data_IF_087185638281
#
_entry.id   IF_087185638281
#
_cell.length_a   1.000
_cell.length_b   1.000
_cell.length_c   1.000
_cell.angle_alpha   90.00
_cell.angle_beta   90.00
_cell.angle_gamma   90.00
#
_symmetry.space_group_name_H-M   'P 1'
#
loop_
_entity.id
_entity.type
_entity.pdbx_description
1 polymer ?
#
# COMPACT_ATOMS: atom_id res chain seq x y z
N UNK A 1 12.34 5.88 10.55
CA UNK A 1 10.89 5.33 10.08
C UNK A 1 10.07 6.27 9.27
N UNK A 2 9.96 7.55 9.46
CA UNK A 2 8.78 8.42 10.09
C UNK A 2 8.89 8.96 8.50
N UNK A 3 9.88 9.19 7.61
CA UNK A 3 9.64 9.89 6.39
C UNK A 3 9.25 8.91 4.99
N UNK A 4 10.13 7.78 4.88
CA UNK A 4 9.50 6.83 3.85
C UNK A 4 8.50 6.32 4.09
N UNK A 5 8.02 5.99 5.55
CA UNK A 5 6.94 4.97 4.97
C UNK A 5 5.48 6.08 4.37
N UNK A 6 5.67 7.70 5.22
CA UNK A 6 4.82 8.30 4.80
C UNK A 6 4.79 8.99 3.36
N UNK A 7 5.49 8.92 2.85
CA UNK A 7 6.08 8.65 1.04
C UNK A 7 4.97 8.06 0.62
N UNK A 8 5.54 6.82 0.58
CA UNK A 8 5.01 5.38 0.35
C UNK A 8 3.28 5.35 0.73
N UNK A 9 3.01 5.68 1.70
CA UNK A 9 1.34 5.53 2.40
C UNK A 9 0.69 6.67 1.42
N UNK A 10 0.96 8.02 1.21
CA UNK A 10 0.87 8.99 0.24
C UNK A 10 0.57 8.53 -1.38
N UNK A 11 1.74 7.93 -1.78
CA UNK A 11 1.54 7.08 -2.94
C UNK A 11 0.95 6.90 -3.17
N UNK A 12 0.78 5.55 -2.48
CA UNK A 12 -0.15 4.37 -2.86
C UNK A 12 -1.68 4.80 -2.82
N UNK A 13 -2.16 5.81 -1.93
CA UNK A 13 -2.94 6.53 -1.52
C UNK A 13 -3.24 7.00 -2.75
N UNK A 14 -2.64 8.07 -3.14
CA UNK A 14 -3.13 9.16 -4.18
C UNK A 14 -2.89 8.49 -5.44
N UNK A 15 -2.12 7.41 -5.72
CA UNK A 15 -2.28 6.61 -7.10
C UNK A 15 -3.17 5.76 -7.39
N UNK A 16 -4.11 4.97 -6.15
CA UNK A 16 -5.13 4.31 -5.89
C UNK A 16 -6.25 5.15 -6.13
N UNK A 17 -6.36 6.43 -5.81
CA UNK A 17 -7.34 7.36 -5.78
C UNK A 17 -7.72 7.80 -7.46
N UNK A 18 -6.27 7.85 -8.15
CA UNK A 18 -6.09 8.06 -9.25
C UNK A 18 -6.07 7.13 -10.45
N UNK A 19 -6.15 6.28 -9.88
CA UNK A 19 -6.30 5.03 -10.66
C UNK A 19 -8.36 4.51 -10.73
N UNK A 20 -8.78 4.63 -9.78
CA UNK A 20 -10.11 4.63 -9.49
C UNK A 20 -10.80 5.40 -10.46
N UNK A 21 -10.36 6.57 -9.93
CA UNK A 21 -10.80 7.39 -11.06
C UNK A 21 -10.88 7.55 -12.58
N UNK A 22 -9.85 6.85 -12.44
CA UNK A 22 -9.19 7.24 -14.44
C UNK A 22 -9.54 5.59 -14.70
N UNK A 23 -10.11 4.49 -14.14
CA UNK A 23 -10.51 2.91 -14.36
C UNK A 23 -9.07 2.43 -14.96
N UNK A 24 -7.97 2.54 -14.46
CA UNK A 24 -6.63 2.31 -15.60
C UNK A 24 -6.25 1.02 -15.10
N UNK A 25 -6.82 0.43 -13.87
CA UNK A 25 -6.41 -0.75 -13.20
C UNK A 25 -7.61 -1.76 -12.84
N UNK A 26 -6.85 -2.81 -12.85
CA UNK A 26 -8.01 -3.84 -12.37
C UNK A 26 -8.64 -3.18 -10.89
N UNK A 27 -9.46 -3.21 -10.61
CA UNK A 27 -10.42 -2.88 -9.06
C UNK A 27 -9.78 -3.43 -8.03
N UNK A 28 -8.81 -4.67 -8.01
CA UNK A 28 -8.42 -5.74 -7.32
C UNK A 28 -6.96 -4.87 -6.50
N UNK A 29 -6.39 -4.47 -7.66
CA UNK A 29 -4.97 -3.60 -7.81
C UNK A 29 -5.29 -2.49 -7.24
N UNK A 30 -5.84 -1.72 -7.39
CA UNK A 30 -6.61 -0.58 -7.02
C UNK A 30 -6.61 -0.80 -5.07
N UNK A 31 -7.65 -1.35 -5.03
CA UNK A 31 -7.68 -2.02 -3.55
C UNK A 31 -6.48 -2.35 -2.44
N UNK A 32 -5.66 -2.93 -3.35
CA UNK A 32 -4.48 -3.07 -3.19
C UNK A 32 -3.48 -2.22 -2.71
N UNK A 33 -3.60 -1.46 -3.64
CA UNK A 33 -2.80 -0.05 -3.66
C UNK A 33 -3.14 0.63 -2.03
N UNK A 34 -4.32 1.07 -2.16
CA UNK A 34 -5.54 1.97 -1.04
C UNK A 34 -4.52 0.86 0.53
N UNK A 35 -5.29 -0.50 0.77
CA UNK A 35 -4.82 -0.99 1.79
C UNK A 35 -3.21 -1.04 1.86
N UNK A 36 -2.37 -1.40 0.92
CA UNK A 36 -1.23 -0.87 1.51
C UNK A 36 -0.93 -0.06 1.71
N UNK A 37 -1.47 1.48 1.03
CA UNK A 37 -1.04 3.06 1.34
C UNK A 37 -1.43 2.81 3.16
N UNK A 38 -2.62 2.61 2.99
CA UNK A 38 -3.06 2.52 4.91
C UNK A 38 -2.43 1.85 5.81
N UNK A 39 -1.65 0.74 5.38
CA UNK A 39 -1.14 -0.34 6.11
C UNK A 39 0.59 0.61 6.62
N UNK A 40 0.33 1.14 5.79
CA UNK A 40 1.91 1.74 5.62
C UNK A 40 1.56 3.32 6.49
N UNK A 41 0.47 4.05 6.74
CA UNK A 41 0.68 5.33 7.91
C UNK A 41 0.93 4.56 9.10
N UNK A 42 1.78 5.66 9.17
CA UNK A 42 2.45 5.40 10.99
C UNK A 42 1.34 5.63 12.00
N UNK A 43 0.34 5.94 11.80
CA UNK A 43 -1.12 6.60 12.23
C UNK A 43 -1.68 5.07 13.08
N UNK A 44 -1.80 4.26 12.21
CA UNK A 44 -2.46 2.78 12.68
C UNK A 44 -1.13 2.03 14.09
N UNK A 45 -0.02 2.23 13.85
CA UNK A 45 0.81 1.82 14.62
C UNK A 45 1.64 2.41 15.58
N UNK A 46 1.32 3.92 16.40
CA UNK A 46 1.48 5.06 16.67
C UNK A 46 1.41 3.89 18.08
N UNK A 47 2.75 3.93 18.83
CA UNK A 47 2.81 3.08 20.24
C UNK A 47 1.97 3.91 21.17
N UNK A 48 1.32 5.38 21.39
CA UNK A 48 0.38 5.59 21.95
C UNK A 48 -1.05 5.81 21.46
N UNK A 49 -1.43 5.68 20.60
CA UNK A 49 -2.44 5.68 20.26
C UNK A 49 -2.99 4.80 19.03
N UNK A 50 -2.07 3.90 18.25
CA UNK A 50 -2.41 2.97 17.18
C UNK A 50 -3.13 1.58 17.71
N UNK A 51 -4.15 1.79 17.12
CA UNK A 51 -5.09 0.57 17.08
C UNK A 51 -4.75 -0.80 16.24
N UNK A 52 -3.47 -0.76 15.84
CA UNK A 52 -3.02 -2.47 15.60
C UNK A 52 -1.31 -2.03 16.19
N UNK A 53 -1.11 -1.84 17.10
CA UNK A 53 0.19 -1.10 18.12
C UNK A 53 0.93 -3.14 18.61
N UNK A 54 0.29 -3.56 18.75
CA UNK A 54 0.14 -4.77 19.09
C UNK A 54 0.84 -5.82 18.04
N UNK A 55 0.02 -5.73 16.62
CA UNK A 55 0.15 -6.66 16.01
C UNK A 55 1.98 -6.76 14.96
N UNK A 56 2.14 -5.36 15.16
CA UNK A 56 3.56 -5.06 14.39
C UNK A 56 4.06 -4.38 14.95
N UNK A 57 5.45 -4.85 15.79
CA UNK A 57 6.41 -3.93 16.73
C UNK A 57 6.87 -3.19 16.16
N UNK A 58 7.57 -3.62 14.49
CA UNK A 58 8.76 -2.99 13.79
C UNK A 58 8.23 -2.26 13.30
N UNK A 59 8.78 -1.23 12.60
CA UNK A 59 8.65 -0.89 11.34
C UNK A 59 8.84 -1.20 9.98
N UNK A 60 9.58 -2.42 10.19
CA UNK A 60 10.27 -3.32 9.13
C UNK A 60 8.90 -4.09 8.79
N UNK A 61 8.30 -4.70 9.56
CA UNK A 61 7.38 -5.64 9.72
C UNK A 61 6.65 -4.90 8.96
N UNK A 62 5.73 -3.55 9.02
CA UNK A 62 4.98 -2.96 8.74
C UNK A 62 5.05 -2.80 7.17
N UNK A 63 6.15 -2.28 6.47
CA UNK A 63 6.92 -2.27 5.65
C UNK A 63 6.41 -3.39 4.68
N UNK A 64 7.21 -4.50 5.34
CA UNK A 64 6.35 -6.21 4.97
C UNK A 64 5.38 -6.30 4.57
N UNK A 65 4.33 -5.94 5.30
CA UNK A 65 3.07 -5.96 5.25
C UNK A 65 2.74 -5.37 4.65
N UNK A 66 2.81 -3.97 4.35
CA UNK A 66 2.56 -3.06 3.01
C UNK A 66 2.62 -3.56 1.57
N UNK A 67 4.49 -3.81 1.50
CA UNK A 67 4.71 -4.38 0.09
C UNK A 67 3.94 -5.97 -0.09
N UNK A 68 4.13 -7.16 0.72
CA UNK A 68 3.41 -7.90 0.29
C UNK A 68 1.84 -8.32 -0.11
N UNK A 69 0.94 -7.44 0.47
CA UNK A 69 -0.19 -6.69 0.02
C UNK A 69 -0.31 -6.53 -1.44
N UNK A 70 0.82 -5.30 -2.04
CA UNK A 70 0.91 -5.73 -3.23
C UNK A 70 1.58 -6.05 -4.19
N UNK A 71 2.47 -7.32 -4.11
CA UNK A 71 3.05 -8.36 -4.09
C UNK A 71 1.59 -9.16 -4.46
N UNK A 72 1.30 -9.63 -3.66
CA UNK A 72 -0.16 -11.07 -3.57
C UNK A 72 -1.03 -10.18 -5.14
N UNK A 73 -1.43 -8.98 -4.69
CA UNK A 73 -2.34 -8.21 -5.53
C UNK A 73 -1.64 -8.39 -7.60
N UNK A 74 -0.59 -8.06 -7.78
CA UNK A 74 0.38 -8.36 -8.76
C UNK A 74 0.75 -8.80 -9.68
N UNK A 75 0.53 -10.36 -9.02
CA UNK A 75 0.85 -12.08 -8.97
C UNK A 75 -0.26 -12.20 -9.31
N UNK A 76 -1.47 -11.78 -8.71
CA UNK A 76 -3.14 -12.10 -9.62
C UNK A 76 -3.22 -11.35 -10.69
N UNK A 77 -2.80 -10.41 -11.29
CA UNK A 77 -2.75 -9.75 -12.24
C UNK A 77 -1.62 -9.03 -12.98
N UNK A 78 -1.06 -9.99 -13.44
CA UNK A 78 0.16 -9.88 -14.29
C UNK A 78 0.29 -8.82 -15.32
N UNK A 79 -0.29 -8.87 -16.23
CA UNK A 79 -0.78 -8.41 -17.30
C UNK A 79 -0.67 -6.32 -16.97
N UNK A 80 -1.73 -6.33 -15.94
CA UNK A 80 -1.99 -4.96 -15.30
C UNK A 80 -0.82 -4.43 -15.09
N UNK A 81 0.17 -4.84 -14.14
CA UNK A 81 1.70 -4.91 -13.93
C UNK A 81 2.44 -4.91 -14.81
N UNK A 82 2.54 -5.40 -16.24
CA UNK A 82 3.55 -5.25 -17.35
C UNK A 82 3.26 -4.01 -17.79
N UNK A 83 1.75 -3.85 -18.17
CA UNK A 83 1.04 -2.69 -18.59
C UNK A 83 1.77 -1.07 -17.75
N UNK A 84 1.79 -1.08 -16.67
CA UNK A 84 2.57 -0.17 -16.08
C UNK A 84 4.26 -0.08 -16.16
N UNK A 85 4.77 -0.92 -16.62
CA UNK A 85 6.55 -1.09 -17.21
C UNK A 85 6.54 -0.32 -18.33
N UNK A 86 5.35 -0.91 -19.40
CA UNK A 86 5.80 -0.10 -20.74
C UNK A 86 5.01 0.70 -21.11
N UNK A 87 4.34 1.94 -19.89
CA UNK A 87 4.19 2.74 -20.36
C UNK A 87 5.21 4.33 -19.12
#
# INVERSE_FOLDING_TARGET
MGAIGWIWAWLMLLGGVRAHLTQSLPHELIWAMMLSGIVALPLLWNRTNGVLASFAPSGIVRAGISLLILVVAGITHPDAVMGLIAA
#
